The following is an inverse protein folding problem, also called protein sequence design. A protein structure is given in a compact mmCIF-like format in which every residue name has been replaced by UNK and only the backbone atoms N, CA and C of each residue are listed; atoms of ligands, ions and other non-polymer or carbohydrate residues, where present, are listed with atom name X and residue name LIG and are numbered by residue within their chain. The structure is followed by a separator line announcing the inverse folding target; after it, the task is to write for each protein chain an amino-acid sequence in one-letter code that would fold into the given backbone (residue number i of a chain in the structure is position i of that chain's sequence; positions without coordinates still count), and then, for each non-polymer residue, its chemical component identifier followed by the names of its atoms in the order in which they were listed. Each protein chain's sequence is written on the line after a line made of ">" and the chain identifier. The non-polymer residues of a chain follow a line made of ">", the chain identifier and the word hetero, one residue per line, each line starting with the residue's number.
data_IF_176352023769
#
_entry.id   IF_176352023769
#
_cell.length_a   1.000
_cell.length_b   1.000
_cell.length_c   1.000
_cell.angle_alpha   90.00
_cell.angle_beta   90.00
_cell.angle_gamma   90.00
#
_symmetry.space_group_name_H-M   'P 1'
#
loop_
_entity.id
_entity.type
_entity.pdbx_description
1 polymer ?
#
# COMPACT_ATOMS: atom_id res chain seq x y z
N UNK A 1 3.58 12.31 9.61
CA UNK A 1 4.43 11.18 10.34
C UNK A 1 4.86 10.41 9.84
N UNK A 2 6.49 9.76 10.95
CA UNK A 2 7.14 8.71 10.04
C UNK A 2 6.54 7.66 9.75
N UNK A 3 6.35 7.02 8.58
CA UNK A 3 5.20 6.02 7.89
C UNK A 3 6.28 4.56 8.54
N UNK A 4 4.98 3.87 8.95
CA UNK A 4 5.76 2.69 9.79
C UNK A 4 4.85 1.22 8.88
N UNK A 5 5.51 0.90 8.14
CA UNK A 5 4.87 0.11 7.31
C UNK A 5 4.44 -1.27 7.44
N UNK A 6 4.77 -1.59 8.61
CA UNK A 6 4.24 -2.92 9.40
C UNK A 6 2.99 -2.94 9.17
N UNK A 7 2.91 -1.35 10.40
CA UNK A 7 1.42 -1.76 10.69
C UNK A 7 0.06 -1.31 9.96
N UNK A 8 0.73 -1.37 8.79
CA UNK A 8 0.02 -1.60 7.57
C UNK A 8 -0.16 -2.89 6.30
N UNK A 9 0.63 -3.99 7.98
CA UNK A 9 0.82 -5.31 6.69
C UNK A 9 2.05 -5.55 6.01
N UNK A 10 3.09 -4.00 5.48
CA UNK A 10 4.04 -4.75 5.18
C UNK A 10 5.13 -4.89 5.76
N UNK A 11 5.48 -6.09 5.83
CA UNK A 11 6.88 -6.92 6.84
C UNK A 11 7.77 -7.20 5.64
N UNK A 12 8.02 -7.02 4.35
CA UNK A 12 9.11 -6.77 3.86
C UNK A 12 10.16 -5.28 2.82
N UNK A 13 9.41 -4.68 3.72
CA UNK A 13 9.33 -3.10 2.89
C UNK A 13 10.83 -2.80 3.05
N UNK A 14 11.29 -2.11 1.98
CA UNK A 14 12.24 -1.96 1.69
C UNK A 14 13.94 -3.33 1.23
N UNK A 15 13.23 -4.56 1.32
CA UNK A 15 14.09 -5.90 1.73
C UNK A 15 14.34 -5.96 3.24
N UNK A 16 13.91 -5.38 4.23
CA UNK A 16 13.89 -5.49 5.45
C UNK A 16 13.14 -6.16 5.67
N UNK A 17 14.18 -7.20 6.95
CA UNK A 17 12.90 -8.68 7.52
C UNK A 17 13.25 -7.80 9.18
N UNK A 18 12.43 -7.84 10.07
CA UNK A 18 13.04 -7.03 11.26
C UNK A 18 11.41 -7.64 11.71
N UNK A 19 11.27 -7.81 13.33
CA UNK A 19 10.18 -8.44 14.29
C UNK A 19 9.79 -6.31 14.61
N UNK A 20 8.12 -6.21 15.24
CA UNK A 20 7.75 -5.50 15.07
C UNK A 20 8.18 -4.03 16.00
N UNK A 21 9.46 -4.66 17.28
CA UNK A 21 9.98 -3.63 17.98
C UNK A 21 10.91 -3.00 17.44
N UNK A 22 11.26 -3.20 16.00
CA UNK A 22 12.46 -2.55 15.28
C UNK A 22 11.79 -0.78 14.59
N UNK A 23 10.76 -1.51 14.37
CA UNK A 23 9.92 0.00 13.85
C UNK A 23 8.97 0.53 14.56
N UNK A 24 8.59 0.16 15.53
CA UNK A 24 7.58 0.64 16.85
C UNK A 24 7.96 0.78 18.42
N UNK A 25 8.27 1.54 18.80
CA UNK A 25 8.09 1.78 20.13
C UNK A 25 6.68 1.81 20.87
N UNK A 26 6.82 0.46 21.38
CA UNK A 26 6.04 0.54 22.43
C UNK A 26 5.27 1.45 23.08
N UNK A 27 6.18 1.98 24.18
CA UNK A 27 5.85 3.39 25.06
C UNK A 27 5.29 4.19 24.14
N UNK A 28 5.35 4.47 22.58
CA UNK A 28 4.91 6.09 21.81
C UNK A 28 4.25 5.46 20.79
N UNK A 29 3.47 4.31 20.63
CA UNK A 29 3.52 3.77 18.61
C UNK A 29 3.51 5.06 17.78
N UNK A 30 2.72 6.22 17.89
CA UNK A 30 2.41 7.25 17.23
C UNK A 30 4.20 8.21 17.03
N UNK A 31 4.79 7.85 17.93
CA UNK A 31 6.26 8.63 17.79
C UNK A 31 7.24 7.74 16.57
N UNK A 32 8.34 8.25 16.60
CA UNK A 32 8.98 8.36 15.13
C UNK A 32 9.54 6.65 15.47
N UNK A 33 10.31 6.03 15.09
CA UNK A 33 10.78 4.76 15.12
C UNK A 33 11.73 4.38 16.18
N UNK A 34 12.34 3.55 16.69
CA UNK A 34 13.05 3.45 17.10
C UNK A 34 14.12 3.74 17.00
N UNK A 35 15.68 4.67 17.80
CA UNK A 35 16.77 4.54 17.17
C UNK A 35 17.68 3.28 18.24
N UNK A 36 17.29 2.80 18.97
CA UNK A 36 18.16 1.44 19.55
C UNK A 36 16.93 0.42 19.85
N UNK A 37 16.48 -0.09 18.99
CA UNK A 37 15.79 -0.80 19.60
C UNK A 37 15.64 -2.44 20.74
N UNK A 38 17.30 -2.33 20.71
CA UNK A 38 17.44 -3.52 21.31
C UNK A 38 17.54 -3.01 22.50
N UNK A 39 17.12 -1.56 23.03
CA UNK A 39 16.60 -1.73 24.43
C UNK A 39 16.09 -1.77 25.10
N UNK A 40 14.87 -2.62 23.99
CA UNK A 40 13.48 -3.73 24.41
C UNK A 40 13.62 -4.65 25.06
N UNK A 41 13.89 -5.28 26.03
CA UNK A 41 14.70 -7.08 26.43
C UNK A 41 13.78 -7.52 25.76
N UNK A 42 12.60 -7.39 25.02
CA UNK A 42 12.05 -8.40 24.38
C UNK A 42 12.83 -8.70 22.80
N UNK A 43 13.39 -7.65 22.08
CA UNK A 43 14.02 -7.42 20.90
C UNK A 43 14.56 -8.46 20.42
N UNK A 44 15.63 -8.76 20.99
CA UNK A 44 16.46 -9.89 20.84
C UNK A 44 15.79 -11.38 21.09
N UNK A 45 15.00 -11.91 21.31
CA UNK A 45 13.86 -12.62 21.67
C UNK A 45 13.55 -12.97 20.29
N UNK A 46 12.46 -11.80 19.95
CA UNK A 46 11.73 -11.93 18.85
C UNK A 46 12.13 -11.93 17.38
N UNK A 47 13.38 -10.80 17.25
CA UNK A 47 14.23 -10.68 16.14
C UNK A 47 14.42 -11.96 15.79
N UNK A 48 15.52 -12.89 16.43
CA UNK A 48 16.08 -14.09 16.50
C UNK A 48 14.94 -14.90 15.86
N UNK A 49 13.47 -15.07 16.41
CA UNK A 49 12.57 -16.37 16.05
C UNK A 49 12.40 -15.38 14.82
N UNK A 50 12.36 -14.37 14.40
CA UNK A 50 11.63 -14.37 12.98
C UNK A 50 12.94 -14.36 11.89
N UNK A 51 14.41 -13.80 12.53
CA UNK A 51 15.25 -14.12 11.09
C UNK A 51 15.33 -15.48 11.24
N UNK A 52 15.52 -16.44 11.93
CA UNK A 52 15.41 -18.09 12.00
C UNK A 52 14.12 -18.47 10.75
N UNK A 53 12.72 -18.18 11.33
CA UNK A 53 11.61 -18.32 10.20
C UNK A 53 12.33 -18.30 9.08
N UNK A 54 12.82 -16.13 8.76
CA UNK A 54 12.68 -16.18 7.47
C UNK A 54 14.10 -16.66 6.66
N UNK A 55 15.60 -17.24 7.48
CA UNK A 55 16.35 -18.06 6.55
C UNK A 55 15.48 -19.48 6.40
N UNK A 56 14.62 -20.40 6.90
CA UNK A 56 14.32 -20.94 6.40
C UNK A 56 12.80 -21.32 5.58
N UNK A 57 11.97 -19.82 5.20
CA UNK A 57 11.16 -19.84 4.51
C UNK A 57 11.15 -18.77 3.33
N UNK A 58 12.32 -17.93 3.29
CA UNK A 58 12.20 -17.65 2.21
C UNK A 58 13.37 -17.68 1.40
N UNK A 59 13.01 -17.12 0.49
CA UNK A 59 14.05 -17.39 -0.81
C UNK A 59 15.07 -16.54 -1.01
N UNK A 60 16.35 -16.50 -1.34
CA UNK A 60 17.98 -15.05 -1.47
C UNK A 60 17.36 -14.68 0.07
N UNK A 61 17.70 -15.38 1.30
CA UNK A 61 17.35 -14.81 3.00
C UNK A 61 18.71 -13.74 2.97
N UNK A 62 19.79 -13.63 2.36
CA UNK A 62 21.28 -13.61 2.17
C UNK A 62 20.99 -12.11 1.37
N UNK A 63 19.98 -11.71 1.05
CA UNK A 63 19.45 -10.82 0.06
C UNK A 63 19.15 -9.44 1.06
N UNK A 64 18.42 -9.69 2.26
CA UNK A 64 17.55 -8.72 3.04
C UNK A 64 18.74 -8.19 4.01
N UNK A 65 18.57 -6.99 4.52
CA UNK A 65 19.22 -6.48 5.89
C UNK A 65 20.13 -6.03 5.73
N UNK A 66 20.91 -6.11 4.14
CA UNK A 66 22.16 -5.82 3.47
C UNK A 66 22.79 -4.06 3.55
N UNK A 67 21.54 -3.14 3.86
CA UNK A 67 21.82 -1.73 3.83
C UNK A 67 21.40 -1.36 5.24
N UNK A 68 22.60 -0.98 6.01
CA UNK A 68 22.63 -0.68 7.36
C UNK A 68 22.03 0.97 7.88
N UNK A 69 21.76 1.23 6.37
CA UNK A 69 21.63 2.64 6.92
C UNK A 69 19.86 2.78 6.47
N UNK A 70 18.90 2.71 7.12
CA UNK A 70 17.38 2.77 7.00
C UNK A 70 17.83 4.53 7.48
N UNK A 71 17.87 5.59 6.76
CA UNK A 71 17.53 6.81 7.05
C UNK A 71 15.98 6.62 6.92
N UNK A 72 14.93 6.75 8.21
CA UNK A 72 13.97 7.05 8.13
C UNK A 72 13.87 8.88 7.49
N UNK A 73 14.08 8.70 6.48
CA UNK A 73 13.91 9.68 5.81
C UNK A 73 12.33 9.62 5.54
N UNK A 74 12.01 11.31 5.83
CA UNK A 74 10.26 11.72 6.01
C UNK A 74 9.87 11.38 4.62
N UNK A 75 10.41 10.64 3.80
CA UNK A 75 9.77 10.44 2.20
C UNK A 75 8.86 9.19 2.24
N UNK A 76 7.62 9.57 1.84
CA UNK A 76 6.27 8.62 1.52
C UNK A 76 6.45 8.28 0.53
N UNK A 77 7.15 7.44 0.15
CA UNK A 77 7.63 6.31 -1.15
C UNK A 77 7.12 4.95 -0.72
N UNK A 78 6.06 4.86 -1.02
CA UNK A 78 4.89 3.87 -1.09
C UNK A 78 5.47 3.83 -2.94
N UNK A 79 6.63 3.19 -2.95
CA UNK A 79 6.72 3.35 -4.23
C UNK A 79 5.80 2.91 -5.22
N UNK A 80 4.51 1.92 -5.12
CA UNK A 80 3.25 1.65 -5.91
C UNK A 80 2.18 2.11 -4.72
N UNK A 81 1.73 3.29 -5.44
CA UNK A 81 0.35 3.82 -5.15
C UNK A 81 -0.74 4.21 -6.12
N UNK A 82 -2.07 4.04 -5.42
CA UNK A 82 -2.93 4.38 -6.56
C UNK A 82 -3.36 5.32 -5.68
N UNK A 83 -4.19 6.79 -6.33
CA UNK A 83 -4.76 7.79 -5.28
C UNK A 83 -5.93 8.55 -6.53
N UNK A 84 -6.92 7.88 -5.98
CA UNK A 84 -8.30 8.56 -6.53
C UNK A 84 -8.29 9.90 -6.51
N UNK A 85 -8.47 10.67 -7.68
CA UNK A 85 -8.35 12.04 -7.68
C UNK A 85 -9.88 12.67 -7.73
N UNK A 86 -10.79 11.85 -8.57
CA UNK A 86 -12.38 11.75 -8.84
C UNK A 86 -12.78 10.59 -8.28
N UNK A 87 -14.04 10.47 -7.98
CA UNK A 87 -14.80 11.49 -7.00
C UNK A 87 -13.59 11.76 -5.67
N UNK A 88 -13.87 12.89 -4.91
CA UNK A 88 -13.63 12.89 -3.71
C UNK A 88 -14.25 12.23 -2.44
N UNK A 89 -13.84 11.79 -1.54
CA UNK A 89 -14.17 11.45 -0.35
C UNK A 89 -15.72 11.99 0.24
N UNK A 90 -16.91 11.55 0.41
CA UNK A 90 -18.14 12.68 0.85
C UNK A 90 -18.85 12.93 -0.18
N UNK A 91 -18.90 13.36 -1.69
CA UNK A 91 -19.36 13.44 -2.41
C UNK A 91 -20.66 12.81 -3.28
N UNK A 92 -21.42 13.55 -3.50
CA UNK A 92 -22.56 13.42 -4.01
C UNK A 92 -22.41 13.17 -5.79
N UNK A 93 -23.04 11.45 -6.06
CA UNK A 93 -22.98 11.35 -7.38
C UNK A 93 -24.65 11.77 -7.97
N UNK A 94 -24.73 12.95 -9.23
CA UNK A 94 -25.36 12.75 -10.20
C UNK A 94 -25.09 12.98 -11.50
N UNK A 95 -25.76 12.04 -12.13
CA UNK A 95 -25.32 11.70 -13.65
C UNK A 95 -24.32 10.96 -13.72
N UNK A 96 -23.73 10.47 -15.09
CA UNK A 96 -22.10 9.80 -15.44
C UNK A 96 -21.19 10.43 -14.47
N UNK A 97 -20.41 9.35 -14.04
CA UNK A 97 -19.52 10.16 -13.08
C UNK A 97 -18.09 9.82 -13.74
N UNK A 98 -17.38 10.29 -13.40
CA UNK A 98 -15.79 10.22 -13.76
C UNK A 98 -15.02 9.73 -13.00
N UNK A 99 -14.45 8.48 -12.91
CA UNK A 99 -13.47 8.35 -11.79
C UNK A 99 -12.22 8.20 -12.42
N UNK A 100 -10.87 8.65 -11.56
CA UNK A 100 -9.82 9.08 -12.24
C UNK A 100 -8.70 8.80 -11.12
N UNK A 101 -7.89 8.19 -11.66
CA UNK A 101 -7.05 7.82 -10.36
C UNK A 101 -5.41 7.91 -11.15
N UNK A 102 -4.86 8.79 -10.12
CA UNK A 102 -2.96 8.69 -10.21
C UNK A 102 -2.59 7.09 -9.73
N UNK A 103 -1.76 6.41 -10.93
CA UNK A 103 -1.08 5.37 -10.44
C UNK A 103 0.86 5.58 -10.75
N UNK A 104 1.07 5.22 -9.56
CA UNK A 104 2.51 5.05 -9.29
C UNK A 104 3.11 4.03 -8.90
N UNK A 105 4.31 3.34 -9.68
CA UNK A 105 4.88 2.27 -9.53
C UNK A 105 6.01 1.89 -9.61
N UNK A 106 7.04 1.03 -9.02
CA UNK A 106 8.33 0.67 -9.57
C UNK A 106 8.65 0.11 -10.79
N UNK A 107 7.70 -0.92 -10.97
CA UNK A 107 7.38 -1.92 -11.80
C UNK A 107 6.21 -1.49 -12.84
N UNK A 108 6.03 -2.46 -14.02
CA UNK A 108 5.18 -1.64 -15.24
C UNK A 108 4.39 -2.70 -14.21
N UNK A 109 2.86 -1.62 -14.76
CA UNK A 109 1.92 -1.50 -13.90
C UNK A 109 0.72 -2.66 -15.35
N UNK A 110 0.48 -3.61 -14.77
CA UNK A 110 0.01 -4.96 -15.82
C UNK A 110 -1.51 -5.06 -16.16
N UNK A 111 -2.35 -4.60 -14.91
CA UNK A 111 -4.12 -4.91 -14.79
C UNK A 111 -4.35 -3.43 -13.58
N UNK A 112 -5.84 -3.24 -14.19
CA UNK A 112 -6.26 -2.04 -13.43
C UNK A 112 -7.81 -2.60 -13.10
N UNK A 113 -8.23 -2.46 -11.98
CA UNK A 113 -9.86 -2.68 -11.87
C UNK A 113 -10.55 -1.53 -11.25
N UNK A 114 -11.76 -0.94 -11.58
CA UNK A 114 -12.39 -0.42 -10.60
C UNK A 114 -13.75 -1.05 -10.31
N UNK A 115 -13.92 -0.61 -9.09
CA UNK A 115 -15.18 -1.02 -8.37
C UNK A 115 -15.89 -0.11 -8.05
N UNK A 116 -16.59 -0.83 -7.63
CA UNK A 116 -18.24 0.50 -7.50
C UNK A 116 -19.27 -0.61 -6.17
N UNK A 117 -18.99 -0.79 -4.87
CA UNK A 117 -19.90 -1.52 -3.84
C UNK A 117 -19.11 -3.14 -4.60
N UNK A 118 -17.70 -3.45 -4.30
CA UNK A 118 -17.44 -4.46 -4.60
C UNK A 118 -17.74 -5.18 -6.12
N UNK A 119 -18.72 -4.77 -7.08
CA UNK A 119 -18.85 -5.32 -8.29
C UNK A 119 -17.33 -4.44 -9.06
N UNK A 120 -16.88 -5.16 -10.00
CA UNK A 120 -16.15 -4.66 -10.95
C UNK A 120 -16.94 -3.68 -12.12
N UNK A 121 -16.43 -2.78 -12.41
CA UNK A 121 -17.11 -1.87 -13.34
C UNK A 121 -16.50 -1.55 -14.92
N UNK A 122 -14.92 -2.12 -15.03
CA UNK A 122 -14.24 -2.10 -15.22
C UNK A 122 -12.58 -2.54 -15.25
N UNK A 123 -12.04 -3.27 -16.21
CA UNK A 123 -11.03 -3.69 -16.44
C UNK A 123 -10.03 -3.90 -17.45
N UNK A 124 -8.70 -3.42 -17.29
CA UNK A 124 -8.00 -2.80 -18.32
C UNK A 124 -7.03 -4.04 -18.65
N UNK A 125 -6.56 -4.52 -18.92
CA UNK A 125 -5.16 -5.17 -19.08
C UNK A 125 -3.98 -5.06 -20.29
N UNK A 126 -2.54 -4.43 -19.94
CA UNK A 126 -2.05 -4.20 -21.10
C UNK A 126 -0.69 -4.00 -20.27
N UNK A 127 0.27 -3.28 -20.71
CA UNK A 127 1.54 -2.48 -20.22
C UNK A 127 1.29 -0.76 -19.96
N UNK A 128 1.31 -0.36 -18.58
CA UNK A 128 0.36 0.66 -18.98
C UNK A 128 1.82 1.33 -18.41
N UNK A 129 3.45 1.07 -18.38
CA UNK A 129 4.68 1.80 -17.59
C UNK A 129 4.39 1.54 -16.24
N UNK A 130 5.07 2.54 -15.46
CA UNK A 130 5.44 2.75 -13.95
C UNK A 130 4.50 4.14 -13.59
N UNK A 131 4.26 5.13 -14.36
CA UNK A 131 3.12 6.16 -14.07
C UNK A 131 1.98 6.20 -14.95
N UNK A 132 0.88 6.08 -14.34
CA UNK A 132 -0.65 5.89 -15.16
C UNK A 132 -1.33 6.95 -15.04
N UNK A 133 -2.00 7.81 -15.63
CA UNK A 133 -3.55 8.46 -15.12
C UNK A 133 -4.71 7.62 -15.51
N UNK A 134 -5.38 6.96 -14.40
CA UNK A 134 -6.64 6.04 -15.14
C UNK A 134 -7.84 6.94 -15.01
N UNK A 135 -8.34 6.43 -15.99
CA UNK A 135 -9.63 7.11 -16.31
C UNK A 135 -10.88 6.26 -17.15
N UNK A 136 -11.41 6.49 -16.15
CA UNK A 136 -13.28 6.03 -16.73
C UNK A 136 -14.45 6.87 -16.96
N UNK A 137 -15.75 6.18 -17.04
CA UNK A 137 -16.80 7.25 -16.92
C UNK A 137 -17.98 5.94 -16.72
N UNK A 138 -18.67 6.23 -15.59
CA UNK A 138 -19.61 5.20 -15.16
C UNK A 138 -20.89 5.70 -15.20
N UNK A 139 -22.07 5.13 -15.39
CA UNK A 139 -23.62 5.76 -15.09
C UNK A 139 -24.02 5.71 -13.88
N UNK A 140 -24.78 6.51 -13.53
CA UNK A 140 -25.58 6.58 -12.04
C UNK A 140 -26.23 5.28 -11.48
N UNK A 141 -26.73 4.43 -12.71
CA UNK A 141 -27.33 3.21 -12.77
C UNK A 141 -26.48 1.85 -11.83
N UNK A 142 -25.38 2.78 -11.57
CA UNK A 142 -24.30 1.93 -10.87
C UNK A 142 -23.97 1.94 -9.45
N UNK A 143 -24.83 2.74 -8.98
CA UNK A 143 -24.77 3.44 -8.13
C UNK A 143 -25.74 3.41 -7.04
N UNK A 144 -25.87 2.87 -5.87
CA UNK A 144 -26.43 2.51 -4.69
C UNK A 144 -26.61 4.11 -3.47
N UNK A 145 -27.66 3.86 -2.96
CA UNK A 145 -27.30 5.03 -1.64
C UNK A 145 -26.03 5.82 -1.01
N UNK A 146 -25.10 4.94 -0.94
CA UNK A 146 -23.81 4.73 -0.48
C UNK A 146 -23.13 3.72 -1.36
N UNK A 147 -21.94 4.29 -1.63
CA UNK A 147 -20.78 3.68 -2.44
C UNK A 147 -19.72 3.27 -2.48
N UNK A 148 -18.89 2.33 -2.17
CA UNK A 148 -17.27 2.78 -2.33
C UNK A 148 -16.70 2.38 -3.52
N UNK A 149 -16.46 3.13 -4.10
CA UNK A 149 -15.52 3.46 -4.96
C UNK A 149 -14.00 2.77 -5.20
N UNK A 150 -13.60 1.70 -5.72
CA UNK A 150 -11.80 1.47 -5.69
C UNK A 150 -11.61 1.25 -6.94
N UNK A 151 -10.26 1.47 -6.89
CA UNK A 151 -9.48 1.23 -8.01
C UNK A 151 -8.05 0.64 -7.40
N UNK A 152 -8.05 -0.57 -8.20
CA UNK A 152 -6.80 -1.14 -8.03
C UNK A 152 -5.82 -1.83 -8.65
N UNK A 153 -4.54 -1.48 -9.04
CA UNK A 153 -3.61 -1.79 -9.78
C UNK A 153 -2.44 -2.93 -9.31
N UNK A 154 -2.52 -3.70 -10.62
CA UNK A 154 -1.48 -4.67 -10.21
C UNK A 154 0.01 -4.42 -11.16
N UNK A 155 0.76 -5.21 -10.73
CA UNK A 155 2.28 -5.66 -11.23
C UNK A 155 2.73 -6.99 -11.35
N UNK A 156 3.74 -7.18 -11.84
CA UNK A 156 3.84 -9.08 -11.67
C UNK A 156 4.24 -9.11 -10.21
N UNK A 157 4.61 -8.57 -9.44
CA UNK A 157 5.08 -8.78 -7.78
C UNK A 157 4.18 -8.08 -6.98
N UNK A 158 3.32 -7.53 -7.25
CA UNK A 158 2.61 -6.72 -5.89
C UNK A 158 0.87 -5.93 -6.64
N UNK A 159 0.25 -5.39 -5.77
CA UNK A 159 -1.03 -4.59 -5.88
C UNK A 159 -0.78 -3.57 -5.04
N UNK A 160 -1.82 -2.41 -5.48
CA UNK A 160 -2.02 -1.21 -4.41
C UNK A 160 -3.50 -0.82 -5.28
N UNK A 161 -3.89 -0.40 -4.20
CA UNK A 161 -5.42 0.03 -4.48
C UNK A 161 -5.26 1.52 -3.52
N UNK A 162 -6.51 2.12 -3.68
CA UNK A 162 -7.19 3.28 -3.33
C UNK A 162 -8.66 3.04 -3.31
N UNK A 163 -9.25 3.80 -2.55
CA UNK A 163 -11.03 3.99 -2.33
C UNK A 163 -11.36 5.03 -1.54
N UNK A 164 -12.80 5.42 -1.90
CA UNK A 164 -13.93 6.23 -1.44
C UNK A 164 -14.85 5.77 -1.32
N UNK A 165 -15.50 6.90 -0.40
CA UNK A 165 -17.18 6.29 -0.27
C UNK A 165 -18.09 7.79 -1.01
N UNK A 166 -18.86 7.42 -1.59
CA UNK A 166 -19.36 8.48 -2.23
C UNK A 166 -21.00 8.02 -2.06
N UNK A 167 -21.80 9.36 -2.28
CA UNK A 167 -23.49 9.13 -2.26
C UNK A 167 -24.06 9.56 -3.15
N UNK A 168 -25.60 9.05 -3.47
CA UNK A 168 -26.34 9.28 -4.51
C UNK A 168 -27.26 10.62 -4.04
#
# INVERSE_FOLDING_TARGET
>A
MAEKPILKGDYLFANQIHNILYFVDKDNPRGLVPQNPENDPQFYNWETAVLVWAKNNLPNFESYNKSKEYNYSTTNEKIFSVKIETPSGGSFIKGTQKITAKIASTLPVKKIEAYINQKVVETKNGDFGKDFNFSMSVGENNFDLQNLVKVKAYTDLGEAEDSVIVYK
#
